data_IF_766223181853
#
_entry.id   IF_766223181853
#
_cell.length_a   1.000
_cell.length_b   1.000
_cell.length_c   1.000
_cell.angle_alpha   90.00
_cell.angle_beta   90.00
_cell.angle_gamma   90.00
#
_symmetry.space_group_name_H-M   'P 1'
#
loop_
_entity.id
_entity.type
_entity.pdbx_description
1 polymer ?
#
# COMPACT_ATOMS: atom_id res chain seq x y z
N UNK A 1 -17.30 21.94 12.63
CA UNK A 1 -17.42 20.87 11.30
C UNK A 1 -17.17 20.96 10.03
N UNK A 2 -16.84 19.84 9.47
CA UNK A 2 -16.28 19.94 8.06
C UNK A 2 -17.30 18.77 7.22
N UNK A 3 -17.86 19.51 6.20
CA UNK A 3 -18.98 18.74 5.53
C UNK A 3 -18.53 18.96 4.25
N UNK A 4 -18.53 17.60 3.63
CA UNK A 4 -18.58 18.33 1.90
C UNK A 4 -19.91 17.36 1.13
N UNK A 5 -20.31 18.11 0.06
CA UNK A 5 -21.76 17.92 -0.59
C UNK A 5 -21.01 17.02 -1.95
N UNK A 6 -20.86 15.23 -1.63
CA UNK A 6 -20.18 14.70 -2.63
C UNK A 6 -20.88 13.86 -3.11
N UNK A 7 -22.10 14.33 -3.54
CA UNK A 7 -23.77 13.64 -4.16
C UNK A 7 -23.09 13.68 -5.79
N UNK A 8 -22.46 14.39 -6.63
CA UNK A 8 -21.46 14.45 -8.03
C UNK A 8 -21.00 12.99 -7.61
N UNK A 9 -20.47 12.32 -6.85
CA UNK A 9 -19.63 11.26 -6.69
C UNK A 9 -20.44 10.68 -6.42
N UNK A 10 -21.80 10.52 -6.21
CA UNK A 10 -22.41 8.88 -5.73
C UNK A 10 -22.83 9.10 -4.06
N UNK A 11 -21.46 10.03 -3.40
CA UNK A 11 -22.07 9.87 -2.10
C UNK A 11 -22.87 11.02 -1.24
N UNK A 12 -22.98 11.34 -0.46
CA UNK A 12 -24.00 11.57 0.67
C UNK A 12 -23.72 13.24 0.79
N UNK A 13 -24.55 14.17 0.51
CA UNK A 13 -24.45 15.53 0.80
C UNK A 13 -23.71 16.16 2.52
N UNK A 14 -23.64 15.06 2.82
CA UNK A 14 -23.72 16.17 3.82
C UNK A 14 -22.37 14.97 4.80
N UNK A 15 -21.01 14.47 4.25
CA UNK A 15 -20.32 13.78 3.87
C UNK A 15 -19.30 14.68 5.33
N UNK A 16 -18.89 13.99 6.48
CA UNK A 16 -18.13 14.61 7.55
C UNK A 16 -16.73 14.50 7.10
N UNK A 17 -15.84 15.55 7.09
CA UNK A 17 -14.54 15.31 6.94
C UNK A 17 -14.04 15.35 8.28
N UNK A 18 -12.87 14.21 8.46
CA UNK A 18 -11.89 14.65 9.65
C UNK A 18 -11.29 15.94 9.84
N UNK A 19 -11.91 16.87 11.32
CA UNK A 19 -11.67 17.87 11.12
C UNK A 19 -10.31 18.62 11.15
N UNK A 20 -9.29 17.63 11.84
CA UNK A 20 -7.90 17.79 11.91
C UNK A 20 -7.00 17.44 10.62
N UNK A 21 -7.54 16.74 9.90
CA UNK A 21 -6.36 16.20 8.78
C UNK A 21 -7.44 17.06 7.66
N UNK A 22 -8.48 17.21 7.61
CA UNK A 22 -9.42 17.57 6.52
C UNK A 22 -9.79 16.59 5.53
N UNK A 23 -9.68 15.55 5.35
CA UNK A 23 -9.41 14.28 4.78
C UNK A 23 -10.96 13.64 5.03
N UNK A 24 -10.89 12.99 3.44
CA UNK A 24 -12.04 11.97 3.87
C UNK A 24 -12.19 10.96 2.37
N UNK A 25 -12.77 9.82 2.52
CA UNK A 25 -12.24 8.95 1.27
C UNK A 25 -13.96 8.44 1.25
N UNK A 26 -14.41 8.24 -0.06
CA UNK A 26 -15.43 7.84 -0.66
C UNK A 26 -15.00 6.64 -2.00
N UNK A 27 -16.19 5.59 -2.12
CA UNK A 27 -15.98 4.86 -3.56
C UNK A 27 -16.81 5.59 -4.20
N UNK A 28 -16.08 6.28 -5.11
CA UNK A 28 -16.97 6.89 -6.47
C UNK A 28 -17.97 5.92 -7.33
N UNK A 29 -19.16 6.42 -7.54
CA UNK A 29 -20.20 5.34 -8.00
C UNK A 29 -19.93 4.94 -9.13
N UNK A 30 -20.18 3.87 -9.40
CA UNK A 30 -20.25 3.25 -10.34
C UNK A 30 -21.30 4.32 -11.70
N UNK A 31 -20.37 4.39 -13.18
CA UNK A 31 -21.57 5.22 -13.77
C UNK A 31 -21.01 6.73 -13.95
N UNK A 32 -20.24 6.94 -12.78
CA UNK A 32 -19.61 8.33 -13.04
C UNK A 32 -18.86 8.65 -14.11
N UNK A 33 -18.49 9.74 -14.46
CA UNK A 33 -18.02 10.13 -15.47
C UNK A 33 -16.53 10.41 -15.23
N UNK A 34 -15.29 10.19 -16.10
CA UNK A 34 -13.92 10.62 -16.07
C UNK A 34 -14.14 12.25 -16.27
N UNK A 35 -13.51 13.20 -15.37
CA UNK A 35 -13.56 14.81 -15.70
C UNK A 35 -13.30 15.64 -13.78
N UNK A 36 -13.29 16.77 -13.96
CA UNK A 36 -13.08 17.25 -13.08
C UNK A 36 -14.54 17.55 -12.34
N UNK A 37 -14.42 17.55 -10.90
CA UNK A 37 -15.56 17.53 -10.40
C UNK A 37 -15.46 18.53 -8.90
N UNK A 38 -15.89 19.66 -9.06
CA UNK A 38 -16.11 21.00 -8.11
C UNK A 38 -17.38 20.56 -6.74
N UNK A 39 -16.99 20.40 -6.21
CA UNK A 39 -17.51 19.56 -4.41
C UNK A 39 -17.79 20.84 -3.85
N UNK A 40 -18.63 21.67 -3.17
CA UNK A 40 -19.36 21.90 -1.79
C UNK A 40 -18.97 21.50 -0.53
N UNK A 41 -17.90 22.49 -0.29
CA UNK A 41 -17.63 22.06 0.98
C UNK A 41 -17.84 23.17 2.30
N UNK A 42 -18.69 22.60 3.25
CA UNK A 42 -19.05 23.72 4.55
C UNK A 42 -18.58 23.51 5.54
N UNK A 43 -18.32 24.63 6.40
CA UNK A 43 -17.44 24.48 7.37
C UNK A 43 -18.22 25.46 8.73
N UNK A 44 -18.39 24.42 9.91
CA UNK A 44 -19.37 25.22 10.55
C UNK A 44 -18.24 25.29 11.60
N UNK A 45 -17.92 26.24 11.77
CA UNK A 45 -17.49 27.44 13.30
C UNK A 45 -18.40 26.65 15.24
N UNK A 46 -17.63 26.75 15.92
CA UNK A 46 -18.18 26.71 17.28
C UNK A 46 -19.41 27.84 17.31
N UNK A 47 -19.65 28.82 17.04
CA UNK A 47 -20.61 29.91 17.06
C UNK A 47 -21.70 29.54 16.08
N UNK A 48 -21.83 28.53 15.12
CA UNK A 48 -22.70 27.72 13.89
C UNK A 48 -22.81 28.77 12.85
N UNK A 49 -22.02 29.67 12.76
CA UNK A 49 -21.03 30.10 11.51
C UNK A 49 -20.60 29.30 10.51
N UNK A 50 -21.80 29.32 9.10
CA UNK A 50 -21.28 28.62 7.90
C UNK A 50 -20.56 29.32 6.69
N UNK A 51 -19.52 28.82 6.74
CA UNK A 51 -18.51 29.16 5.39
C UNK A 51 -18.67 28.06 4.49
N UNK A 52 -18.89 28.34 3.38
CA UNK A 52 -18.82 27.50 2.15
C UNK A 52 -17.64 27.86 1.12
N UNK A 53 -17.18 26.53 0.68
CA UNK A 53 -15.74 26.51 -0.64
C UNK A 53 -16.79 25.84 -1.71
N UNK A 54 -15.58 25.10 -1.97
CA UNK A 54 -15.58 23.96 -3.19
C UNK A 54 -13.84 23.75 -3.17
N UNK A 55 -14.26 22.05 -2.91
CA UNK A 55 -12.62 21.45 -3.61
C UNK A 55 -13.20 21.10 -5.02
N UNK A 56 -11.73 21.09 -5.97
CA UNK A 56 -11.81 20.45 -6.87
C UNK A 56 -11.36 18.62 -6.82
N UNK A 57 -11.66 17.99 -7.77
CA UNK A 57 -11.56 16.32 -7.86
C UNK A 57 -11.63 16.33 -8.73
N UNK A 58 -10.33 15.64 -9.06
CA UNK A 58 -10.04 14.63 -10.55
C UNK A 58 -10.73 13.53 -10.64
N UNK A 59 -11.70 12.80 -11.24
CA UNK A 59 -12.39 11.23 -11.38
C UNK A 59 -11.35 10.82 -12.72
N UNK A 60 -10.50 10.14 -12.79
CA UNK A 60 -9.84 9.49 -14.03
C UNK A 60 -10.51 8.09 -14.16
N UNK A 61 -10.46 8.07 -15.62
CA UNK A 61 -11.44 6.39 -15.59
C UNK A 61 -10.03 4.88 -15.62
N UNK A 62 -10.62 4.50 -14.85
CA UNK A 62 -10.02 3.51 -14.50
C UNK A 62 -9.82 2.77 -15.76
N UNK A 63 -7.84 2.19 -16.20
CA UNK A 63 -7.18 1.49 -17.04
C UNK A 63 -7.55 0.01 -16.68
N UNK A 64 -8.71 -0.59 -17.89
CA UNK A 64 -8.88 -1.70 -17.26
C UNK A 64 -8.24 -2.49 -18.17
N UNK A 65 -7.09 -2.08 -19.19
CA UNK A 65 -6.81 -2.72 -19.86
C UNK A 65 -7.15 -4.02 -21.16
N UNK A 66 -6.65 -4.79 -21.91
CA UNK A 66 -7.65 -5.56 -22.70
C UNK A 66 -7.72 -7.03 -22.19
N UNK A 67 -8.56 -7.65 -22.45
CA UNK A 67 -8.94 -8.72 -21.54
C UNK A 67 -8.09 -9.62 -21.73
N UNK A 68 -7.52 -9.45 -20.09
CA UNK A 68 -6.86 -10.96 -19.34
C UNK A 68 -7.74 -12.02 -18.56
N UNK A 69 -7.30 -13.14 -19.43
CA UNK A 69 -7.67 -14.32 -18.79
C UNK A 69 -6.35 -14.84 -17.10
N UNK A 70 -7.11 -14.87 -16.27
CA UNK A 70 -6.24 -15.32 -15.16
C UNK A 70 -5.20 -17.05 -15.76
N UNK A 71 -6.56 -17.88 -16.83
CA UNK A 71 -5.53 -19.02 -16.73
C UNK A 71 -4.58 -18.74 -17.51
N UNK A 72 -4.25 -17.74 -18.60
CA UNK A 72 -3.29 -17.61 -19.46
C UNK A 72 -2.54 -16.49 -18.44
N UNK A 73 -2.40 -16.62 -17.40
CA UNK A 73 -1.36 -15.66 -16.20
C UNK A 73 0.13 -16.16 -16.36
N UNK A 74 0.89 -15.27 -16.88
CA UNK A 74 2.48 -15.63 -17.06
C UNK A 74 2.75 -14.70 -15.88
N UNK A 75 3.11 -14.94 -14.50
CA UNK A 75 3.46 -14.20 -13.31
C UNK A 75 5.25 -14.29 -13.01
N UNK A 76 5.49 -12.89 -13.28
CA UNK A 76 6.78 -12.78 -12.95
C UNK A 76 7.11 -11.92 -11.55
N UNK A 77 7.70 -12.42 -10.59
CA UNK A 77 7.72 -11.91 -9.55
C UNK A 77 9.59 -10.91 -9.37
N UNK A 78 9.17 -10.05 -9.21
CA UNK A 78 10.29 -8.84 -9.35
C UNK A 78 10.32 -8.51 -7.69
N UNK A 79 11.16 -9.25 -6.86
CA UNK A 79 11.94 -8.28 -5.63
C UNK A 79 12.43 -6.90 -6.79
N UNK A 80 11.73 -6.01 -6.32
CA UNK A 80 12.10 -4.40 -6.45
C UNK A 80 13.44 -4.15 -6.53
N UNK A 81 13.73 -4.18 -5.25
CA UNK A 81 14.92 -3.50 -5.00
C UNK A 81 16.04 -4.17 -5.45
N UNK A 82 16.24 -5.36 -6.02
CA UNK A 82 17.06 -6.34 -6.85
C UNK A 82 17.07 -6.19 -7.97
N UNK A 83 16.04 -5.84 -9.08
CA UNK A 83 15.26 -6.09 -10.36
C UNK A 83 16.48 -5.36 -11.05
N UNK A 84 16.01 -4.06 -11.36
CA UNK A 84 17.22 -3.27 -12.05
C UNK A 84 16.81 -1.51 -11.30
N UNK A 85 18.26 -1.01 -11.51
CA UNK A 85 18.46 0.23 -10.69
C UNK A 85 18.36 1.28 -11.96
N UNK A 86 17.04 1.88 -11.74
CA UNK A 86 16.36 2.74 -13.03
C UNK A 86 16.55 4.18 -13.05
N UNK A 87 16.66 4.52 -11.44
CA UNK A 87 17.14 6.00 -11.05
C UNK A 87 18.04 6.24 -10.11
N UNK A 88 19.23 6.34 -10.11
CA UNK A 88 20.76 6.04 -8.79
C UNK A 88 20.60 7.02 -8.15
N UNK A 89 19.55 7.96 -8.17
CA UNK A 89 19.09 9.09 -7.42
C UNK A 89 18.74 8.76 -5.65
N UNK A 90 17.68 8.04 -6.54
CA UNK A 90 16.91 6.99 -5.00
C UNK A 90 17.81 6.48 -4.16
N UNK A 91 18.75 5.71 -4.51
CA UNK A 91 19.58 5.23 -4.11
C UNK A 91 19.74 4.77 -2.46
N UNK A 92 19.93 5.88 -2.05
CA UNK A 92 19.89 6.38 -0.24
C UNK A 92 19.29 7.35 -0.51
N UNK A 93 18.23 7.05 -0.52
CA UNK A 93 17.07 8.24 -0.53
C UNK A 93 16.58 8.67 1.21
N UNK A 94 16.93 8.05 1.99
CA UNK A 94 17.06 8.77 3.23
C UNK A 94 18.37 8.98 4.16
N UNK A 95 19.31 8.96 3.31
CA UNK A 95 20.69 9.90 3.69
C UNK A 95 21.08 8.71 4.82
N UNK A 96 20.66 7.39 4.67
CA UNK A 96 21.23 6.61 6.26
C UNK A 96 22.01 5.56 6.14
N UNK A 97 22.65 5.26 4.60
CA UNK A 97 23.92 4.67 4.16
C UNK A 97 23.71 3.42 4.06
N UNK A 98 22.33 3.06 4.16
CA UNK A 98 21.44 1.78 3.66
C UNK A 98 21.86 0.99 1.98
N UNK A 99 22.17 1.43 1.54
CA UNK A 99 22.79 1.48 -0.14
C UNK A 99 24.06 0.80 0.30
N UNK A 100 24.26 -0.20 -0.70
CA UNK A 100 25.49 -1.45 -0.81
C UNK A 100 25.31 -2.50 -1.56
N UNK A 101 25.90 -2.37 -2.75
CA UNK A 101 25.53 -3.69 -3.80
C UNK A 101 26.78 -4.68 -4.19
N UNK A 102 27.91 -4.27 -2.95
CA UNK A 102 29.15 -4.93 -2.42
C UNK A 102 28.28 -6.73 -2.83
N UNK A 103 28.86 -7.14 -3.30
CA UNK A 103 28.28 -9.41 -2.99
C UNK A 103 28.68 -9.90 -1.87
N UNK A 104 29.64 -9.14 -1.32
CA UNK A 104 30.50 -9.66 0.11
C UNK A 104 29.94 -9.12 1.67
N UNK A 105 29.58 -7.62 1.88
CA UNK A 105 29.04 -6.91 2.50
C UNK A 105 26.99 -6.45 2.25
N UNK A 106 27.11 -6.29 0.97
CA UNK A 106 25.50 -5.46 0.75
C UNK A 106 24.21 -6.51 1.04
N UNK A 107 24.59 -7.69 0.79
CA UNK A 107 23.45 -8.89 0.04
C UNK A 107 22.34 -8.28 1.22
N UNK A 108 22.40 -7.50 2.73
CA UNK A 108 21.33 -7.47 3.17
C UNK A 108 20.78 -5.87 3.06
N UNK A 109 21.48 -5.04 2.20
CA UNK A 109 21.54 -3.65 2.18
C UNK A 109 20.39 -3.63 0.98
N UNK A 110 20.41 -2.32 0.41
CA UNK A 110 19.33 -1.97 -0.67
C UNK A 110 20.57 -1.56 -1.71
N UNK A 111 19.83 -2.07 -2.95
CA UNK A 111 20.63 -2.23 -4.62
C UNK A 111 19.89 -1.42 -5.12
N UNK A 112 19.04 -0.64 -4.82
CA UNK A 112 18.43 0.54 -5.85
C UNK A 112 17.81 0.28 -6.96
N UNK A 113 17.38 -1.12 -7.03
CA UNK A 113 15.94 -1.60 -7.66
C UNK A 113 14.66 -0.61 -7.18
N UNK A 114 14.45 -0.19 -9.00
CA UNK A 114 13.05 0.92 -8.42
C UNK A 114 12.16 0.80 -9.60
N UNK A 115 10.70 1.52 -9.52
CA UNK A 115 9.68 2.08 -10.42
C UNK A 115 10.45 2.39 -12.01
N UNK A 116 11.46 3.09 -11.89
CA UNK A 116 11.72 3.69 -13.07
C UNK A 116 12.59 2.14 -13.45
N UNK A 117 13.43 1.66 -13.06
CA UNK A 117 14.00 0.44 -13.64
C UNK A 117 13.18 -0.60 -14.08
N UNK A 118 11.92 -0.91 -13.16
CA UNK A 118 10.74 -1.58 -13.74
C UNK A 118 10.38 -1.01 -15.28
N UNK A 119 9.93 0.10 -15.24
CA UNK A 119 9.73 0.67 -16.01
C UNK A 119 10.42 0.42 -17.69
N UNK A 120 11.76 0.32 -17.22
CA UNK A 120 13.18 0.34 -18.16
C UNK A 120 13.05 -0.98 -18.67
N UNK A 121 12.25 -2.12 -17.87
CA UNK A 121 12.50 -3.76 -18.60
C UNK A 121 10.84 -3.95 -18.77
N UNK A 122 10.15 -3.40 -19.02
CA UNK A 122 8.78 -3.99 -19.25
C UNK A 122 8.85 -4.40 -20.66
N UNK A 123 9.81 -3.91 -21.79
CA UNK A 123 10.11 -4.65 -22.96
C UNK A 123 10.65 -6.48 -22.71
N UNK A 124 11.70 -6.08 -22.27
CA UNK A 124 12.61 -7.70 -21.45
C UNK A 124 11.34 -8.42 -20.83
N UNK A 125 10.53 -7.89 -20.13
CA UNK A 125 9.57 -8.91 -19.45
C UNK A 125 8.30 -9.29 -20.22
N UNK A 126 7.98 -8.83 -21.33
CA UNK A 126 7.06 -9.13 -22.25
C UNK A 126 7.66 -9.92 -23.27
N UNK A 127 9.02 -9.56 -23.88
CA UNK A 127 9.65 -10.63 -24.84
C UNK A 127 9.88 -12.08 -24.11
N UNK A 128 9.85 -11.93 -22.73
CA UNK A 128 9.95 -13.64 -22.17
C UNK A 128 8.57 -14.46 -22.07
N UNK A 129 7.65 -13.06 -22.61
CA UNK A 129 6.11 -13.53 -22.49
C UNK A 129 5.31 -13.74 -20.96
N UNK A 130 5.99 -12.60 -20.17
CA UNK A 130 5.17 -12.16 -18.98
C UNK A 130 4.19 -11.30 -19.13
N UNK A 131 3.10 -11.65 -18.98
CA UNK A 131 1.92 -10.83 -18.91
C UNK A 131 1.24 -10.14 -17.22
N UNK A 132 1.85 -10.62 -16.59
CA UNK A 132 1.60 -10.15 -14.95
C UNK A 132 3.03 -9.92 -13.79
N UNK A 133 3.43 -8.88 -13.92
CA UNK A 133 4.61 -8.49 -12.74
C UNK A 133 4.57 -8.15 -11.59
N UNK A 134 4.36 -9.18 -10.82
CA UNK A 134 4.45 -9.17 -9.34
C UNK A 134 5.38 -8.76 -8.64
N UNK A 135 5.06 -7.39 -7.74
CA UNK A 135 6.09 -6.23 -7.11
C UNK A 135 6.16 -6.50 -5.70
N UNK A 136 7.05 -6.80 -5.21
CA UNK A 136 7.39 -6.41 -3.65
C UNK A 136 6.94 -5.32 -3.04
N UNK A 137 6.10 -5.34 -1.58
CA UNK A 137 5.51 -4.03 -1.14
C UNK A 137 6.42 -2.77 -1.47
N UNK A 138 4.73 -1.52 -1.70
CA UNK A 138 5.52 -0.40 -2.35
C UNK A 138 5.41 0.50 -1.37
N UNK A 139 4.97 0.10 0.07
CA UNK A 139 4.90 0.95 1.26
C UNK A 139 6.18 1.50 2.34
N UNK A 140 6.26 2.52 2.52
CA UNK A 140 7.92 2.59 3.47
C UNK A 140 8.23 1.90 4.20
N UNK A 141 9.32 1.44 4.21
CA UNK A 141 9.60 0.75 5.12
C UNK A 141 10.50 0.80 5.85
N UNK A 142 11.22 0.13 7.69
CA UNK A 142 12.06 0.04 8.51
C UNK A 142 13.32 0.85 8.03
N UNK A 143 13.48 1.60 8.31
CA UNK A 143 15.30 2.37 7.99
C UNK A 143 16.08 1.62 9.11
N UNK A 144 15.63 1.52 10.21
CA UNK A 144 16.86 0.80 11.24
C UNK A 144 16.79 -0.73 10.76
N UNK A 145 18.36 -0.91 11.24
CA UNK A 145 19.02 -2.68 11.32
C UNK A 145 18.11 -3.72 11.88
N UNK A 146 17.45 -4.46 11.42
CA UNK A 146 17.16 -5.40 11.95
C UNK A 146 18.10 -6.72 12.10
N UNK A 147 18.23 -7.17 12.84
CA UNK A 147 19.33 -8.46 12.99
C UNK A 147 19.06 -9.09 12.37
N UNK A 148 19.77 -10.20 10.88
CA UNK A 148 19.42 -11.11 10.45
C UNK A 148 19.55 -12.07 11.46
N UNK A 149 18.47 -12.92 11.38
CA UNK A 149 18.30 -14.41 12.63
C UNK A 149 18.70 -15.46 11.80
N UNK A 150 19.50 -15.06 10.84
CA UNK A 150 20.08 -16.33 10.58
C UNK A 150 21.59 -16.25 10.40
N UNK A 151 21.76 -14.64 10.34
CA UNK A 151 23.69 -14.37 10.80
C UNK A 151 24.03 -13.16 11.81
N UNK A 152 23.91 -13.80 12.82
CA UNK A 152 24.13 -13.12 14.19
C UNK A 152 25.28 -11.99 13.76
N UNK A 153 24.51 -10.73 14.42
CA UNK A 153 25.65 -9.74 14.16
C UNK A 153 25.64 -8.95 13.03
N UNK A 154 24.67 -9.27 11.87
CA UNK A 154 24.81 -8.68 10.81
C UNK A 154 23.34 -7.70 10.38
N UNK A 155 23.54 -6.92 10.49
CA UNK A 155 22.11 -5.58 10.19
C UNK A 155 21.76 -6.54 8.69
N UNK A 156 20.23 -6.53 8.93
CA UNK A 156 19.22 -5.61 7.30
C UNK A 156 18.33 -4.77 7.63
N UNK A 157 18.54 -4.53 6.31
CA UNK A 157 17.17 -3.23 6.18
C UNK A 157 16.46 -3.97 5.20
N UNK A 158 15.16 -3.74 5.48
CA UNK A 158 13.62 -3.74 5.03
C UNK A 158 13.85 -3.61 3.18
N UNK A 159 14.76 -3.78 2.41
CA UNK A 159 14.83 -3.45 0.75
C UNK A 159 13.68 -4.61 0.03
N UNK A 160 13.38 -5.56 1.09
CA UNK A 160 12.03 -6.29 0.77
C UNK A 160 10.88 -6.10 0.73
N UNK A 161 10.41 -5.17 1.36
CA UNK A 161 9.13 -4.52 1.40
C UNK A 161 8.15 -4.94 2.51
N UNK A 162 8.33 -6.10 3.57
CA UNK A 162 7.78 -6.09 4.44
C UNK A 162 8.03 -6.13 5.71
N UNK A 163 8.86 -5.17 5.64
CA UNK A 163 8.86 -4.15 7.51
C UNK A 163 7.99 -3.09 7.30
N UNK A 164 7.04 -2.79 7.29
CA UNK A 164 6.38 -1.17 7.01
C UNK A 164 6.73 -0.97 8.27
N UNK A 165 6.72 0.52 7.99
CA UNK A 165 6.69 1.89 9.13
C UNK A 165 5.75 2.92 8.85
N UNK A 166 5.12 2.61 7.71
CA UNK A 166 4.03 3.66 7.40
C UNK A 166 3.45 3.10 5.93
N UNK A 167 2.08 2.78 6.29
CA UNK A 167 1.44 1.81 5.10
C UNK A 167 0.60 3.13 4.01
N UNK A 168 1.40 4.84 4.28
CA UNK A 168 0.51 5.36 4.01
C UNK A 168 1.33 6.58 2.86
N UNK A 169 2.19 6.26 2.62
CA UNK A 169 3.67 6.64 2.04
C UNK A 169 4.08 5.68 1.14
N UNK A 170 5.14 5.95 -0.22
CA UNK A 170 5.48 4.86 -0.97
C UNK A 170 7.05 4.99 -0.07
N UNK A 171 7.83 3.90 -0.40
CA UNK A 171 9.15 3.88 -0.17
C UNK A 171 10.07 4.47 -0.85
N UNK A 172 10.97 5.87 -1.00
CA UNK A 172 11.51 6.80 -1.15
C UNK A 172 12.72 5.78 -1.80
N UNK A 173 13.62 4.32 -1.60
CA UNK A 173 13.95 4.11 -2.18
C UNK A 173 13.69 3.11 -3.82
N UNK A 174 12.09 2.98 -3.68
CA UNK A 174 10.99 2.50 -4.97
C UNK A 174 10.78 3.82 -5.91
N UNK A 175 10.90 4.86 -5.50
CA UNK A 175 10.60 6.12 -6.67
C UNK A 175 9.95 6.58 -6.16
N UNK A 176 9.09 7.70 -6.54
CA UNK A 176 8.13 8.88 -7.10
C UNK A 176 6.49 7.99 -7.09
N UNK A 177 5.87 8.76 -6.93
CA UNK A 177 4.41 8.24 -7.12
C UNK A 177 4.39 8.56 -8.72
N UNK A 178 5.06 9.63 -9.08
CA UNK A 178 5.16 9.54 -10.58
C UNK A 178 5.70 8.44 -11.52
N UNK A 179 6.27 8.08 -10.46
CA UNK A 179 7.19 7.14 -11.33
C UNK A 179 6.75 5.56 -11.35
N UNK A 180 5.57 5.05 -9.66
CA UNK A 180 4.77 4.05 -9.84
C UNK A 180 3.91 4.45 -10.78
N UNK A 181 3.44 5.40 -10.53
CA UNK A 181 2.00 5.72 -12.22
C UNK A 181 2.55 5.52 -13.24
N UNK A 182 4.00 5.81 -13.99
CA UNK A 182 4.21 5.59 -15.09
C UNK A 182 4.94 4.16 -15.19
N UNK A 183 4.44 3.25 -14.21
CA UNK A 183 4.86 1.94 -14.48
C UNK A 183 4.08 1.24 -14.68
N UNK A 184 2.58 1.42 -13.91
CA UNK A 184 1.43 1.07 -14.29
C UNK A 184 0.83 1.56 -15.61
N UNK A 185 0.82 2.24 -15.84
CA UNK A 185 0.43 3.08 -17.25
C UNK A 185 1.14 2.48 -18.38
N UNK A 186 2.43 2.68 -18.42
CA UNK A 186 3.14 1.88 -19.17
C UNK A 186 3.07 -0.35 -19.51
N UNK A 187 3.11 -0.48 -17.90
CA UNK A 187 2.36 -2.44 -18.13
C UNK A 187 1.46 -2.35 -19.13
N UNK A 188 0.33 -1.25 -18.73
CA UNK A 188 -1.32 -1.29 -19.39
C UNK A 188 -1.08 -1.12 -20.58
N UNK A 189 -0.03 -0.55 -21.40
CA UNK A 189 0.15 -0.22 -22.56
C UNK A 189 0.59 -1.61 -23.08
N UNK A 190 1.29 -1.95 -22.69
CA UNK A 190 1.46 -3.66 -23.32
C UNK A 190 0.93 -4.79 -22.76
N UNK A 191 -0.81 -4.37 -22.55
CA UNK A 191 -1.18 -5.41 -21.82
C UNK A 191 -1.38 -6.07 -20.46
N UNK A 192 -0.10 -5.71 -19.74
CA UNK A 192 0.65 -6.61 -18.66
C UNK A 192 -0.25 -6.04 -17.72
N UNK A 193 -0.38 -6.49 -16.99
CA UNK A 193 -0.91 -6.44 -15.27
C UNK A 193 -0.20 -6.08 -13.93
N UNK A 194 0.00 -5.16 -13.14
CA UNK A 194 0.55 -5.63 -12.41
C UNK A 194 0.25 -5.63 -10.54
N UNK A 195 0.43 -6.75 -10.36
CA UNK A 195 -0.14 -7.14 -8.93
C UNK A 195 1.54 -6.39 -7.58
N UNK A 196 0.62 -5.87 -6.76
CA UNK A 196 1.29 -5.58 -5.40
C UNK A 196 1.12 -6.39 -4.66
N UNK A 197 2.49 -6.57 -3.70
CA UNK A 197 2.17 -7.32 -2.28
C UNK A 197 2.06 -6.67 -1.30
N UNK A 198 1.09 -6.99 -0.79
CA UNK A 198 0.83 -6.47 0.70
C UNK A 198 0.24 -7.40 2.05
N UNK A 199 0.82 -6.92 2.93
CA UNK A 199 1.08 -7.25 4.28
C UNK A 199 -0.05 -6.23 5.26
N UNK A 200 -0.62 -7.45 6.05
CA UNK A 200 -1.80 -6.87 6.89
C UNK A 200 -1.68 -7.45 8.27
N UNK A 201 -0.67 -8.34 8.45
CA UNK A 201 -0.43 -9.21 9.63
C UNK A 201 0.40 -8.46 10.77
N UNK A 202 1.52 -7.88 10.01
CA UNK A 202 2.42 -7.63 11.21
C UNK A 202 3.28 -5.81 10.66
N UNK A 203 3.71 -5.15 11.38
CA UNK A 203 4.82 -3.61 10.69
C UNK A 203 5.84 -4.20 11.09
N UNK A 204 6.85 -3.34 10.79
CA UNK A 204 8.32 -3.29 10.96
C UNK A 204 9.02 -3.59 12.42
N UNK A 205 9.76 -3.95 12.36
CA UNK A 205 10.55 -3.61 14.25
C UNK A 205 10.31 -2.35 14.78
N UNK A 206 10.62 -2.31 15.74
CA UNK A 206 10.61 -1.05 16.63
C UNK A 206 9.29 0.21 16.18
N UNK A 207 8.41 0.10 15.29
CA UNK A 207 7.23 0.54 14.89
C UNK A 207 6.07 0.74 15.94
N UNK A 208 6.10 -0.06 17.16
CA UNK A 208 4.83 -0.22 18.26
C UNK A 208 4.25 1.02 18.40
N UNK A 209 5.22 1.97 18.69
CA UNK A 209 4.52 3.25 19.33
C UNK A 209 3.73 4.30 18.34
N UNK A 210 4.69 3.73 16.85
CA UNK A 210 4.22 4.74 16.09
C UNK A 210 2.68 4.03 15.79
N UNK A 211 2.22 2.85 15.38
CA UNK A 211 0.89 2.40 15.11
C UNK A 211 0.25 2.30 16.61
N UNK A 212 0.78 1.99 17.61
CA UNK A 212 -0.03 2.22 18.57
C UNK A 212 -0.80 3.76 19.26
N UNK A 213 -0.29 4.67 18.61
CA UNK A 213 -0.69 6.00 18.96
C UNK A 213 -1.94 6.35 17.62
N UNK A 214 -1.73 5.50 16.88
CA UNK A 214 -3.09 5.77 15.56
C UNK A 214 -4.53 5.61 15.86
N UNK A 215 -5.04 5.01 17.05
CA UNK A 215 -5.89 4.43 17.70
C UNK A 215 -6.34 5.11 18.96
N UNK A 216 -6.39 6.49 19.53
CA UNK A 216 -6.61 7.43 20.64
C UNK A 216 -7.45 6.24 21.87
N UNK A 217 -5.98 5.64 22.34
CA UNK A 217 -5.95 5.13 23.54
C UNK A 217 -5.60 3.31 23.27
N UNK A 218 -5.97 2.97 22.40
CA UNK A 218 -6.19 1.78 21.95
C UNK A 218 -4.64 1.13 21.08
N UNK A 219 -4.28 -0.03 21.41
CA UNK A 219 -3.01 -0.43 20.72
C UNK A 219 -3.65 -1.21 19.68
N UNK A 220 -2.80 -1.02 18.53
CA UNK A 220 -2.54 -1.66 17.41
C UNK A 220 -1.70 -3.07 17.12
N UNK A 221 -1.17 -2.87 17.81
CA UNK A 221 0.46 -3.99 18.10
C UNK A 221 -0.30 -4.55 19.37
N UNK A 222 -0.27 -6.34 19.05
CA UNK A 222 -0.72 -6.97 19.95
C UNK A 222 0.99 -7.00 21.36
N UNK A 223 0.58 -7.16 22.59
CA UNK A 223 1.66 -7.47 23.67
C UNK A 223 1.35 -7.79 24.74
N UNK A 224 2.25 -8.04 25.38
CA UNK A 224 1.93 -9.01 26.77
C UNK A 224 0.92 -10.20 26.79
N UNK A 225 -0.11 -9.94 27.79
CA UNK A 225 -1.37 -11.33 27.61
C UNK A 225 -2.06 -11.20 25.87
N UNK A 226 -2.00 -10.37 25.25
CA UNK A 226 -2.64 -10.43 23.82
C UNK A 226 -1.94 -11.47 22.85
N UNK A 227 -0.22 -12.17 22.98
CA UNK A 227 0.18 -12.69 22.29
C UNK A 227 0.43 -14.17 23.02
N UNK A 228 -0.16 -14.63 22.28
CA UNK A 228 -0.32 -16.12 22.48
C UNK A 228 0.67 -17.21 21.25
N UNK A 229 2.06 -17.74 22.20
CA UNK A 229 3.10 -18.25 21.76
C UNK A 229 2.60 -19.74 21.16
N UNK A 230 2.89 -19.72 19.45
CA UNK A 230 2.98 -20.46 18.82
C UNK A 230 1.40 -21.11 18.56
N UNK A 231 0.44 -19.44 18.57
CA UNK A 231 -0.57 -19.82 17.95
C UNK A 231 -0.75 -18.85 16.54
N UNK A 232 -1.34 -19.03 15.21
CA UNK A 232 -0.73 -19.09 14.09
C UNK A 232 -1.88 -17.64 13.81
N UNK A 233 -2.31 -17.26 14.48
CA UNK A 233 -3.09 -15.37 14.30
C UNK A 233 -2.92 -14.34 15.89
N UNK A 234 -2.10 -15.11 16.39
CA UNK A 234 -2.16 -14.15 17.79
C UNK A 234 -0.60 -14.52 18.45
N UNK A 235 0.03 -15.05 17.40
CA UNK A 235 1.83 -15.19 17.91
C UNK A 235 2.47 -14.45 16.57
N UNK A 236 3.65 -14.00 17.83
CA UNK A 236 4.50 -13.21 16.49
C UNK A 236 5.37 -14.03 15.60
N UNK A 237 5.60 -13.10 14.48
CA UNK A 237 5.89 -14.22 12.96
C UNK A 237 7.27 -13.46 13.29
N UNK A 238 8.48 -14.23 13.53
CA UNK A 238 9.72 -13.53 13.46
C UNK A 238 10.19 -12.92 14.57
N UNK A 239 9.83 -12.51 15.81
CA UNK A 239 9.28 -10.88 16.49
C UNK A 239 9.03 -9.79 15.97
N UNK A 240 8.07 -9.77 14.45
CA UNK A 240 7.68 -8.96 14.46
C UNK A 240 6.67 -8.13 15.08
N UNK A 241 6.25 -6.98 15.42
CA UNK A 241 5.31 -6.02 15.53
C UNK A 241 3.95 -6.70 15.08
N UNK A 242 2.68 -7.67 15.82
CA UNK A 242 1.76 -8.48 15.07
C UNK A 242 0.54 -7.17 15.66
N UNK A 243 -0.26 -7.25 14.52
CA UNK A 243 -1.66 -6.64 14.54
C UNK A 243 -2.53 -7.50 15.43
N UNK A 244 -3.53 -6.64 15.86
CA UNK A 244 -4.66 -7.24 16.42
C UNK A 244 -6.14 -7.27 15.01
N UNK A 245 -5.44 -7.74 14.33
CA UNK A 245 -6.39 -8.17 13.10
C UNK A 245 -8.15 -8.49 13.36
N UNK A 246 -8.41 -9.40 14.22
CA UNK A 246 -9.10 -9.58 15.13
C UNK A 246 -10.08 -8.32 15.56
N UNK A 247 -9.47 -6.94 15.97
CA UNK A 247 -10.10 -5.61 16.67
C UNK A 247 -10.55 -5.24 15.40
N UNK A 248 -11.93 -4.87 15.33
CA UNK A 248 -12.96 -4.05 14.49
C UNK A 248 -11.93 -2.74 13.65
N UNK A 249 -11.62 -1.78 14.95
CA UNK A 249 -11.00 -0.93 14.54
C UNK A 249 -9.67 -0.59 14.33
N UNK A 250 -9.01 -1.81 14.48
CA UNK A 250 -7.27 -2.00 13.64
C UNK A 250 -7.62 -2.35 12.69
N UNK A 251 -8.69 -3.39 12.45
CA UNK A 251 -8.86 -4.18 10.72
C UNK A 251 -9.66 -3.02 10.04
N UNK A 252 -10.09 -2.37 10.48
CA UNK A 252 -10.64 -0.91 8.95
C UNK A 252 -9.82 -0.45 8.72
N UNK A 253 -8.77 -0.04 10.05
CA UNK A 253 -7.71 1.33 9.89
C UNK A 253 -6.67 0.65 8.98
N UNK A 254 -6.56 -0.75 8.76
CA UNK A 254 -5.24 -1.73 8.02
C UNK A 254 -6.25 -1.64 6.37
N UNK A 255 -7.10 -1.92 6.43
CA UNK A 255 -8.55 -2.14 5.48
C UNK A 255 -8.28 -0.82 4.63
N UNK A 256 -8.69 0.18 5.75
CA UNK A 256 -8.47 1.29 4.63
C UNK A 256 -7.16 1.77 3.63
N UNK A 257 -5.86 1.96 4.85
CA UNK A 257 -4.96 2.33 4.04
C UNK A 257 -4.24 1.23 2.70
N UNK A 258 -4.62 -0.10 3.10
CA UNK A 258 -4.09 -0.83 2.00
C UNK A 258 -4.90 -0.73 0.63
N UNK A 259 -6.49 -0.61 0.98
CA UNK A 259 -7.34 -0.27 0.28
C UNK A 259 -7.69 0.80 -0.82
N UNK A 260 -6.54 2.23 -0.30
CA UNK A 260 -6.50 3.43 -1.14
C UNK A 260 -5.27 3.60 -1.89
N UNK A 261 -4.77 2.67 -2.21
CA UNK A 261 -3.63 2.42 -2.87
C UNK A 261 -4.60 1.89 -4.30
N UNK A 262 -5.20 1.32 -4.28
CA UNK A 262 -6.02 0.90 -5.22
C UNK A 262 -7.33 1.84 -5.62
N UNK A 263 -7.61 2.54 -4.84
CA UNK A 263 -8.15 4.02 -5.09
C UNK A 263 -7.46 4.69 -6.13
N UNK A 264 -6.66 5.27 -5.35
CA UNK A 264 -5.23 6.17 -5.95
C UNK A 264 -4.91 5.84 -6.97
N UNK A 265 -4.67 4.87 -7.32
CA UNK A 265 -3.74 3.89 -8.63
C UNK A 265 -4.64 2.88 -9.10
N UNK A 266 -4.12 2.38 -10.29
CA UNK A 266 -4.77 1.28 -11.39
C UNK A 266 -3.81 0.33 -11.08
N UNK A 267 -3.83 0.01 -9.92
CA UNK A 267 -2.77 -1.27 -9.73
C UNK A 267 -4.01 -2.61 -9.76
N UNK A 268 -3.77 -3.64 -10.75
CA UNK A 268 -4.39 -4.58 -10.88
C UNK A 268 -5.01 -5.83 -10.22
N UNK A 269 -3.94 -5.97 -9.14
CA UNK A 269 -4.07 -7.03 -8.03
C UNK A 269 -3.45 -7.06 -7.02
N UNK A 270 -3.74 -8.10 -5.96
CA UNK A 270 -3.10 -8.34 -4.78
C UNK A 270 -2.38 -9.33 -4.53
N UNK A 271 -1.12 -9.80 -4.47
CA UNK A 271 -0.56 -10.64 -3.70
C UNK A 271 -0.41 -10.68 -2.27
N UNK A 272 -1.12 -11.46 -1.32
CA UNK A 272 -1.72 -11.19 -0.06
C UNK A 272 -0.53 -12.12 0.79
N UNK A 273 0.04 -11.42 1.66
CA UNK A 273 1.14 -12.01 2.59
C UNK A 273 0.66 -12.56 3.54
N UNK A 274 1.08 -13.78 4.40
CA UNK A 274 0.80 -14.41 5.86
C UNK A 274 -0.42 -14.32 5.86
N UNK A 275 -1.11 -15.17 4.75
CA UNK A 275 -2.78 -15.37 5.07
C UNK A 275 -3.02 -15.85 5.98
N UNK A 276 -2.38 -16.96 6.36
CA UNK A 276 -2.80 -17.86 7.51
C UNK A 276 -2.34 -17.29 9.28
N UNK A 277 -1.89 -16.04 9.05
CA UNK A 277 -1.78 -15.66 10.00
C UNK A 277 -2.67 -14.20 10.33
N UNK A 278 -3.65 -14.01 9.72
CA UNK A 278 -4.59 -12.73 9.79
C UNK A 278 -5.96 -13.60 9.80
N UNK A 279 -6.97 -12.98 10.67
CA UNK A 279 -8.24 -13.36 11.07
C UNK A 279 -9.36 -13.20 9.57
N UNK A 280 -9.61 -14.32 9.54
CA UNK A 280 -10.78 -14.49 8.27
C UNK A 280 -11.81 -13.55 7.80
N UNK A 281 -12.24 -12.49 9.45
CA UNK A 281 -12.87 -11.34 8.84
C UNK A 281 -12.54 -10.34 8.38
N UNK A 282 -11.13 -9.84 8.59
CA UNK A 282 -10.29 -8.99 8.31
C UNK A 282 -10.45 -9.34 6.34
N UNK A 283 -10.01 -10.38 6.29
CA UNK A 283 -9.81 -10.91 4.88
C UNK A 283 -11.19 -10.47 4.16
N UNK A 284 -12.10 -11.25 4.52
CA UNK A 284 -13.69 -10.72 4.14
C UNK A 284 -14.21 -8.85 3.65
N UNK A 285 -12.97 -8.34 4.81
CA UNK A 285 -13.47 -6.56 5.26
C UNK A 285 -12.49 -6.10 3.64
N UNK A 286 -11.57 -6.97 3.73
CA UNK A 286 -10.36 -6.42 2.87
C UNK A 286 -11.05 -6.73 0.99
N UNK A 287 -11.42 -7.90 1.38
CA UNK A 287 -12.60 -8.49 0.09
C UNK A 287 -12.82 -7.27 -0.59
N UNK A 288 -14.17 -6.91 0.28
CA UNK A 288 -15.37 -6.05 0.15
C UNK A 288 -15.02 -4.75 -0.21
N UNK A 289 -13.46 -4.00 0.91
CA UNK A 289 -13.22 -2.67 0.46
C UNK A 289 -12.76 -2.73 -1.00
N UNK A 290 -12.01 -3.70 -1.53
CA UNK A 290 -11.56 -3.75 -3.04
C UNK A 290 -12.53 -3.86 -3.92
N UNK A 291 -13.26 -5.02 -3.80
CA UNK A 291 -14.48 -4.97 -4.48
C UNK A 291 -15.91 -3.83 -4.99
N UNK A 292 -15.60 -2.81 -4.08
CA UNK A 292 -15.94 -1.74 -4.20
C UNK A 292 -15.66 -0.60 -5.32
N UNK A 293 -14.33 -0.79 -5.36
CA UNK A 293 -13.41 -0.35 -5.79
C UNK A 293 -13.11 -0.27 -7.22
N UNK A 294 -12.98 -1.44 -7.53
CA UNK A 294 -13.30 -2.55 -8.41
C UNK A 294 -13.84 -4.00 -8.33
N UNK A 295 -14.98 -4.34 -9.25
CA UNK A 295 -15.80 -5.88 -9.01
C UNK A 295 -14.98 -6.82 -9.26
N UNK A 296 -13.92 -6.90 -10.08
CA UNK A 296 -13.09 -7.86 -10.99
C UNK A 296 -11.64 -8.06 -10.04
N UNK A 297 -11.43 -6.97 -9.25
CA UNK A 297 -10.30 -7.01 -8.59
C UNK A 297 -9.75 -8.52 -8.18
N UNK A 298 -8.82 -9.21 -7.86
CA UNK A 298 -8.37 -10.12 -7.51
C UNK A 298 -7.25 -10.03 -6.24
N UNK A 299 -7.26 -10.99 -5.70
CA UNK A 299 -6.36 -11.23 -4.22
C UNK A 299 -5.71 -12.87 -4.88
N UNK A 300 -4.66 -13.25 -4.55
CA UNK A 300 -3.80 -14.43 -4.42
C UNK A 300 -3.10 -14.58 -2.84
#
# INVERSE_FOLDING_TARGET
>A
AVTADLTALGGKKDFKLDPALMEGSIAVKEGIQAGTYELPVTVKDQYENEYTGKVSVEVTERNKGTDFDWDEAVIYFAVTDRFYDGNTTNNDAYGTGDYNKDPATGSLSYHGGDFAGLTQKLDYLSDLGVNTIWITPIVANEMKKGLATDLPGTLSYGYHGYWASDFTTLNKHLGTEEEFKTLLDSAHKKGMKVMVDVVLNHAGYDTENYFNSMLNGKNMIRSGADLIEGDTKKGPLSNLPDFMTEDPDVRNLLVEWQSAWVSKYDIDYYRVDTVKHVDDTTWAAFKNALTRIDPDFKMI
#
